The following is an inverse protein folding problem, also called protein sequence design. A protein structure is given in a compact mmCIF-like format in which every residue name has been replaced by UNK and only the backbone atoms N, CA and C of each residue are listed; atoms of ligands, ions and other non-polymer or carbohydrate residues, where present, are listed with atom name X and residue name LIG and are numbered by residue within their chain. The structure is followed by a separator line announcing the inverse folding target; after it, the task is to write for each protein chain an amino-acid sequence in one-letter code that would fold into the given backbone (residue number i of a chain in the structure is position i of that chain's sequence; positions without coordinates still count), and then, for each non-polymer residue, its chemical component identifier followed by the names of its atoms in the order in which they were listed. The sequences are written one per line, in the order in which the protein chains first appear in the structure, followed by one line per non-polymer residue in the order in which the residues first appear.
data_IF_054383899140
#
_entry.id   IF_054383899140
#
_cell.length_a   1.000
_cell.length_b   1.000
_cell.length_c   1.000
_cell.angle_alpha   90.00
_cell.angle_beta   90.00
_cell.angle_gamma   90.00
#
_symmetry.space_group_name_H-M   'P 1'
#
loop_
_entity.id
_entity.type
_entity.pdbx_description
1 polymer ?
2 non-polymer ?
3 water ?
#
# COMPACT_ATOMS: atom_id res chain seq x y z
N UNK A 14 -25.32 -9.50 -0.43
CA UNK A 14 -24.31 -8.59 0.19
C UNK A 14 -24.99 -7.51 1.03
N UNK A 15 -24.92 -7.66 2.35
CA UNK A 15 -25.74 -6.88 3.26
C UNK A 15 -25.41 -5.37 3.40
N UNK A 16 -24.36 -4.98 4.09
CA UNK A 16 -24.29 -3.61 4.64
C UNK A 16 -23.01 -2.84 4.28
N UNK A 17 -23.16 -1.67 3.65
CA UNK A 17 -22.03 -0.83 3.25
C UNK A 17 -21.50 -0.05 4.44
N UNK A 18 -20.20 0.05 4.52
CA UNK A 18 -19.54 0.92 5.49
C UNK A 18 -18.24 1.42 4.88
N UNK A 19 -17.67 2.45 5.50
CA UNK A 19 -16.40 3.03 5.11
C UNK A 19 -15.56 3.14 6.37
N UNK A 20 -14.43 2.43 6.38
CA UNK A 20 -13.58 2.37 7.56
C UNK A 20 -12.33 3.19 7.33
N UNK A 21 -11.90 3.87 8.38
CA UNK A 21 -10.60 4.54 8.40
C UNK A 21 -9.84 4.16 9.68
N UNK A 22 -8.54 4.36 9.62
CA UNK A 22 -7.66 4.00 10.74
C UNK A 22 -7.75 5.06 11.81
N UNK A 23 -8.07 4.64 13.04
CA UNK A 23 -8.20 5.51 14.18
C UNK A 23 -7.33 4.95 15.32
N UNK A 24 -7.19 5.72 16.40
CA UNK A 24 -6.20 5.43 17.42
C UNK A 24 -6.82 5.56 18.78
N UNK A 25 -6.47 4.65 19.68
CA UNK A 25 -6.87 4.74 21.07
C UNK A 25 -5.71 4.35 21.99
N UNK A 26 -5.75 4.86 23.20
CA UNK A 26 -4.70 4.65 24.20
C UNK A 26 -4.49 3.15 24.46
N UNK A 27 -3.23 2.72 24.42
CA UNK A 27 -2.87 1.33 24.68
C UNK A 27 -1.59 1.32 25.53
N UNK A 28 -1.74 1.48 26.84
CA UNK A 28 -0.53 1.59 27.67
C UNK A 28 0.24 0.25 27.76
N UNK A 29 1.57 0.29 27.88
CA UNK A 29 2.36 -0.94 28.09
C UNK A 29 2.25 -1.31 29.57
N UNK A 30 2.07 -2.61 29.86
CA UNK A 30 1.91 -3.12 31.24
C UNK A 30 3.19 -3.55 31.97
N UNK A 31 4.19 -4.01 31.24
CA UNK A 31 5.48 -4.45 31.82
C UNK A 31 6.51 -4.55 30.71
N UNK A 32 7.76 -4.20 31.01
CA UNK A 32 8.83 -4.24 30.02
C UNK A 32 10.04 -4.97 30.60
N UNK A 33 10.08 -6.27 30.39
CA UNK A 33 11.07 -7.13 31.01
C UNK A 33 12.22 -7.41 30.04
N UNK A 34 13.45 -7.02 30.38
CA UNK A 34 14.52 -7.19 29.41
C UNK A 34 15.02 -8.64 29.35
N UNK A 35 15.64 -8.98 28.22
CA UNK A 35 16.29 -10.28 28.00
C UNK A 35 17.76 -10.00 27.85
N UNK A 36 18.54 -11.06 27.65
CA UNK A 36 19.99 -10.95 27.44
C UNK A 36 20.47 -11.55 26.12
N UNK A 37 19.58 -12.06 25.28
CA UNK A 37 19.99 -12.52 23.96
C UNK A 37 20.20 -11.33 23.03
N UNK A 38 20.97 -11.54 21.98
CA UNK A 38 21.35 -10.44 21.07
C UNK A 38 20.14 -9.84 20.39
N UNK A 39 20.14 -8.51 20.29
CA UNK A 39 19.15 -7.82 19.48
C UNK A 39 19.89 -7.19 18.31
N UNK A 40 19.43 -7.47 17.09
CA UNK A 40 19.99 -6.86 15.90
C UNK A 40 19.44 -5.47 15.79
N UNK A 41 20.27 -4.54 15.36
CA UNK A 41 19.81 -3.18 15.10
C UNK A 41 20.11 -2.79 13.64
N UNK A 42 19.05 -2.70 12.84
CA UNK A 42 19.15 -2.41 11.42
C UNK A 42 19.12 -0.91 11.24
N UNK A 43 20.14 -0.39 10.57
CA UNK A 43 20.24 1.05 10.31
C UNK A 43 20.95 1.30 8.99
N UNK A 44 21.09 2.58 8.66
CA UNK A 44 21.87 3.03 7.50
C UNK A 44 22.79 4.14 8.00
N UNK A 45 23.60 4.70 7.11
CA UNK A 45 24.55 5.77 7.50
C UNK A 45 23.84 6.91 8.24
N UNK A 46 22.69 7.30 7.71
CA UNK A 46 21.89 8.36 8.29
C UNK A 46 21.39 8.10 9.71
N UNK A 47 21.01 6.87 10.00
CA UNK A 47 20.38 6.54 11.27
C UNK A 47 21.32 5.86 12.25
N UNK A 48 22.63 5.95 12.00
CA UNK A 48 23.65 5.25 12.80
C UNK A 48 23.84 5.83 14.20
N UNK A 49 23.77 7.14 14.33
CA UNK A 49 23.80 7.77 15.65
C UNK A 49 22.61 7.33 16.50
N UNK A 50 21.42 7.38 15.94
CA UNK A 50 20.24 6.85 16.61
C UNK A 50 20.43 5.39 17.01
N UNK A 51 20.98 4.61 16.08
CA UNK A 51 21.21 3.19 16.31
C UNK A 51 22.17 2.96 17.49
N UNK A 52 23.23 3.77 17.56
CA UNK A 52 24.17 3.75 18.67
C UNK A 52 23.47 4.02 20.01
N UNK A 53 22.60 5.02 20.03
CA UNK A 53 21.84 5.35 21.25
C UNK A 53 20.92 4.21 21.66
N UNK A 54 20.22 3.64 20.69
CA UNK A 54 19.38 2.47 20.95
C UNK A 54 20.24 1.33 21.52
N UNK A 55 21.44 1.17 20.96
CA UNK A 55 22.32 0.07 21.33
C UNK A 55 22.72 0.08 22.82
N UNK A 56 22.74 1.25 23.46
CA UNK A 56 23.06 1.36 24.89
C UNK A 56 22.01 0.71 25.81
N UNK A 57 20.79 0.48 25.32
CA UNK A 57 19.79 -0.27 26.07
C UNK A 57 19.88 -1.78 25.88
N UNK A 58 20.69 -2.24 24.94
CA UNK A 58 20.86 -3.67 24.68
C UNK A 58 22.35 -4.02 24.88
N UNK A 59 22.70 -4.51 26.09
CA UNK A 59 24.09 -4.93 26.34
C UNK A 59 24.62 -5.90 25.27
N UNK A 60 23.77 -6.83 24.85
CA UNK A 60 24.06 -7.74 23.75
C UNK A 60 23.32 -7.31 22.46
N UNK A 61 24.07 -6.83 21.47
CA UNK A 61 23.48 -6.35 20.22
C UNK A 61 24.41 -6.56 19.05
N UNK A 62 23.82 -6.53 17.85
CA UNK A 62 24.55 -6.45 16.61
C UNK A 62 24.01 -5.27 15.78
N UNK A 63 24.87 -4.31 15.48
CA UNK A 63 24.52 -3.18 14.62
C UNK A 63 24.73 -3.60 13.18
N UNK A 64 23.66 -3.59 12.41
CA UNK A 64 23.71 -3.97 11.01
C UNK A 64 23.43 -2.71 10.19
N UNK A 65 24.50 -2.05 9.77
CA UNK A 65 24.44 -0.89 8.89
C UNK A 65 24.44 -1.39 7.44
N UNK A 66 23.28 -1.29 6.80
CA UNK A 66 23.06 -1.87 5.47
C UNK A 66 23.89 -1.19 4.35
N UNK A 67 24.34 0.04 4.57
CA UNK A 67 25.25 0.70 3.62
C UNK A 67 26.75 0.36 3.84
N UNK A 68 27.04 -0.68 4.64
CA UNK A 68 28.38 -1.29 4.70
C UNK A 68 28.35 -2.70 4.12
N UNK A 73 28.72 -11.97 4.42
CA UNK A 73 27.33 -11.55 4.46
C UNK A 73 26.69 -12.05 5.78
N UNK A 74 25.73 -12.99 5.73
CA UNK A 74 25.03 -13.50 6.92
C UNK A 74 25.67 -14.80 7.48
N UNK A 75 26.75 -14.66 8.27
CA UNK A 75 27.36 -15.78 9.03
C UNK A 75 26.95 -15.72 10.53
N UNK A 76 25.66 -15.48 10.76
CA UNK A 76 25.11 -15.20 12.09
C UNK A 76 24.48 -16.47 12.70
N UNK A 77 24.66 -16.65 14.01
CA UNK A 77 23.97 -17.70 14.78
C UNK A 77 22.59 -17.14 15.13
N UNK A 78 21.66 -17.19 14.16
CA UNK A 78 20.36 -16.52 14.28
C UNK A 78 19.51 -17.00 15.46
N UNK A 79 19.67 -18.26 15.87
CA UNK A 79 18.95 -18.81 17.04
C UNK A 79 19.30 -18.17 18.38
N UNK A 80 20.45 -17.48 18.47
CA UNK A 80 20.81 -16.76 19.68
C UNK A 80 20.18 -15.34 19.79
N UNK A 81 19.26 -14.97 18.92
CA UNK A 81 18.76 -13.58 18.91
C UNK A 81 17.40 -13.48 19.61
N UNK A 82 17.17 -12.39 20.36
CA UNK A 82 15.84 -12.02 20.87
C UNK A 82 15.00 -11.33 19.82
N UNK A 83 15.64 -10.68 18.86
CA UNK A 83 14.89 -9.99 17.83
C UNK A 83 15.69 -8.97 17.09
N UNK A 84 14.97 -8.03 16.50
CA UNK A 84 15.57 -7.02 15.69
C UNK A 84 14.79 -5.72 15.84
N UNK A 85 15.54 -4.63 15.90
CA UNK A 85 15.00 -3.27 15.88
C UNK A 85 15.47 -2.66 14.55
N UNK A 86 14.51 -2.22 13.75
CA UNK A 86 14.75 -1.56 12.45
C UNK A 86 14.46 -0.05 12.61
N UNK A 87 15.51 0.78 12.46
CA UNK A 87 15.37 2.24 12.53
C UNK A 87 15.65 2.96 11.20
N UNK A 88 15.77 2.21 10.11
CA UNK A 88 16.00 2.78 8.80
C UNK A 88 14.87 3.74 8.44
N UNK A 89 13.63 3.37 8.78
CA UNK A 89 12.47 4.24 8.64
C UNK A 89 12.49 5.59 9.38
N UNK A 90 13.44 5.78 10.28
CA UNK A 90 13.68 7.07 10.92
C UNK A 90 14.58 8.03 10.11
N UNK A 91 15.13 7.55 8.98
CA UNK A 91 15.89 8.40 8.06
C UNK A 91 15.17 8.54 6.75
N UNK A 92 15.93 8.63 5.67
CA UNK A 92 15.39 8.83 4.32
C UNK A 92 14.59 7.62 3.88
N UNK A 93 15.21 6.45 4.04
CA UNK A 93 14.64 5.15 3.72
C UNK A 93 14.36 5.02 2.23
N UNK A 94 15.41 4.75 1.47
CA UNK A 94 15.31 4.62 0.01
C UNK A 94 14.39 3.40 -0.38
N UNK A 95 13.24 3.71 -0.95
CA UNK A 95 12.28 2.69 -1.39
C UNK A 95 12.87 1.68 -2.40
N UNK A 96 13.82 2.12 -3.23
CA UNK A 96 14.48 1.26 -4.21
C UNK A 96 15.59 0.34 -3.70
N UNK A 97 16.04 0.53 -2.45
CA UNK A 97 17.10 -0.31 -1.88
C UNK A 97 16.47 -1.39 -1.02
N UNK A 98 16.53 -2.63 -1.48
CA UNK A 98 15.85 -3.74 -0.83
C UNK A 98 16.77 -4.68 -0.06
N UNK A 99 18.02 -4.31 0.13
CA UNK A 99 19.02 -5.19 0.77
C UNK A 99 18.66 -5.54 2.21
N UNK A 100 18.03 -4.58 2.89
CA UNK A 100 17.58 -4.78 4.26
C UNK A 100 16.67 -6.00 4.42
N UNK A 101 15.90 -6.30 3.37
CA UNK A 101 14.92 -7.36 3.41
C UNK A 101 15.51 -8.71 3.74
N UNK A 102 16.70 -9.02 3.23
CA UNK A 102 17.23 -10.36 3.42
C UNK A 102 17.66 -10.58 4.87
N UNK A 103 18.04 -9.52 5.58
CA UNK A 103 18.33 -9.62 7.02
C UNK A 103 17.08 -9.99 7.82
N UNK A 104 15.94 -9.40 7.48
CA UNK A 104 14.68 -9.73 8.13
C UNK A 104 14.29 -11.18 7.77
N UNK A 105 14.39 -11.57 6.50
CA UNK A 105 14.01 -12.91 6.08
C UNK A 105 14.81 -13.97 6.81
N UNK A 106 16.12 -13.77 6.91
CA UNK A 106 17.01 -14.76 7.52
C UNK A 106 16.71 -14.90 9.01
N UNK A 107 16.51 -13.78 9.70
CA UNK A 107 16.14 -13.82 11.10
C UNK A 107 14.79 -14.52 11.30
N UNK A 108 13.82 -14.22 10.44
CA UNK A 108 12.51 -14.85 10.54
C UNK A 108 12.64 -16.35 10.33
N UNK A 109 13.37 -16.78 9.29
CA UNK A 109 13.48 -18.21 9.01
C UNK A 109 14.33 -18.95 10.01
N UNK A 110 15.50 -18.39 10.33
CA UNK A 110 16.50 -19.14 11.08
C UNK A 110 16.52 -18.86 12.58
N UNK A 111 15.68 -17.93 13.03
CA UNK A 111 15.68 -17.54 14.44
C UNK A 111 14.96 -18.54 15.32
N UNK A 112 14.98 -18.30 16.63
CA UNK A 112 14.34 -19.22 17.57
C UNK A 112 12.83 -19.22 17.33
N UNK A 113 12.21 -20.39 17.43
CA UNK A 113 10.78 -20.55 17.19
C UNK A 113 9.89 -20.38 18.44
N UNK A 114 10.42 -19.81 19.51
CA UNK A 114 9.70 -19.75 20.80
C UNK A 114 9.31 -18.32 21.12
N UNK A 115 9.42 -17.45 20.12
CA UNK A 115 9.33 -16.02 20.33
C UNK A 115 10.60 -15.37 19.83
N UNK A 116 10.43 -14.41 18.93
CA UNK A 116 11.42 -13.38 18.70
C UNK A 116 10.63 -12.13 18.32
N UNK A 117 11.25 -10.97 18.45
CA UNK A 117 10.58 -9.68 18.27
C UNK A 117 11.15 -8.91 17.11
N UNK A 118 10.25 -8.39 16.29
CA UNK A 118 10.60 -7.49 15.22
C UNK A 118 9.88 -6.16 15.48
N UNK A 119 10.66 -5.08 15.49
CA UNK A 119 10.12 -3.74 15.74
C UNK A 119 10.66 -2.77 14.70
N UNK A 120 9.76 -2.16 13.94
CA UNK A 120 10.06 -1.17 12.95
C UNK A 120 9.69 0.18 13.53
N UNK A 121 10.61 1.12 13.50
CA UNK A 121 10.38 2.45 14.02
C UNK A 121 10.43 3.45 12.88
N UNK A 122 9.40 4.29 12.82
CA UNK A 122 9.34 5.41 11.93
C UNK A 122 9.17 6.68 12.75
N UNK A 123 9.27 7.83 12.07
CA UNK A 123 9.13 9.15 12.69
C UNK A 123 8.16 10.02 11.89
N UNK A 124 6.99 10.26 12.47
CA UNK A 124 5.98 11.12 11.85
C UNK A 124 5.36 10.57 10.58
N UNK A 125 5.34 9.25 10.45
CA UNK A 125 4.70 8.63 9.31
C UNK A 125 3.16 8.64 9.43
N UNK A 126 2.62 8.54 10.64
CA UNK A 126 1.16 8.45 10.83
C UNK A 126 0.58 9.85 10.95
N UNK A 127 -0.62 10.04 10.40
CA UNK A 127 -1.28 11.35 10.44
C UNK A 127 -1.95 11.67 11.76
N UNK A 128 -2.05 10.70 12.67
CA UNK A 128 -2.64 10.94 13.98
C UNK A 128 -1.85 11.98 14.77
N UNK A 129 -2.53 13.05 15.21
CA UNK A 129 -1.92 14.17 15.97
C UNK A 129 -0.60 14.61 15.32
N UNK A 130 -0.68 14.78 14.01
CA UNK A 130 0.48 15.08 13.19
C UNK A 130 -0.04 15.77 11.93
N UNK A 131 0.16 17.06 11.87
CA UNK A 131 -0.25 17.84 10.72
C UNK A 131 0.73 17.79 9.54
N UNK A 132 1.79 16.99 9.64
CA UNK A 132 2.75 16.86 8.53
C UNK A 132 3.35 15.43 8.42
N UNK A 133 2.74 14.58 7.61
CA UNK A 133 3.23 13.20 7.39
C UNK A 133 4.63 13.24 6.76
N UNK A 134 5.56 12.49 7.37
CA UNK A 134 6.92 12.39 6.88
C UNK A 134 6.99 11.04 6.17
N UNK A 135 7.01 11.11 4.84
CA UNK A 135 6.89 9.97 3.95
C UNK A 135 8.20 9.18 3.88
N UNK A 136 8.47 8.42 4.94
CA UNK A 136 9.62 7.54 5.06
C UNK A 136 9.19 6.31 5.88
N UNK A 137 9.55 5.12 5.41
CA UNK A 137 9.13 3.89 6.10
C UNK A 137 7.79 3.30 5.73
N UNK A 138 7.11 3.85 4.71
CA UNK A 138 5.73 3.43 4.40
C UNK A 138 5.60 1.95 4.00
N UNK A 139 6.43 1.50 3.06
CA UNK A 139 6.35 0.09 2.64
C UNK A 139 6.84 -0.84 3.74
N UNK A 140 7.90 -0.43 4.43
CA UNK A 140 8.43 -1.25 5.51
C UNK A 140 7.46 -1.37 6.70
N UNK A 141 6.75 -0.30 7.06
CA UNK A 141 5.71 -0.39 8.11
C UNK A 141 4.69 -1.46 7.83
N UNK A 142 4.27 -1.56 6.56
CA UNK A 142 3.27 -2.53 6.14
C UNK A 142 3.75 -3.96 6.32
N UNK A 143 5.02 -4.23 6.08
CA UNK A 143 5.60 -5.57 6.32
C UNK A 143 5.56 -5.93 7.81
N UNK A 144 6.09 -5.07 8.65
CA UNK A 144 6.24 -5.39 10.07
C UNK A 144 4.90 -5.48 10.77
N UNK A 145 3.89 -4.74 10.28
CA UNK A 145 2.52 -4.87 10.75
C UNK A 145 1.93 -6.24 10.64
N UNK A 146 2.37 -7.02 9.64
CA UNK A 146 1.72 -8.26 9.28
C UNK A 146 2.54 -9.53 9.49
N UNK A 147 3.82 -9.42 9.81
CA UNK A 147 4.66 -10.64 9.82
C UNK A 147 4.23 -11.65 10.88
N UNK A 148 3.77 -11.15 12.02
CA UNK A 148 3.26 -12.04 13.05
C UNK A 148 1.98 -12.81 12.68
N UNK A 149 1.25 -12.39 11.65
CA UNK A 149 0.15 -13.19 11.13
C UNK A 149 0.62 -14.29 10.18
N UNK A 150 1.75 -14.11 9.52
CA UNK A 150 2.30 -15.16 8.64
C UNK A 150 3.14 -16.17 9.40
N UNK A 151 3.83 -15.72 10.44
CA UNK A 151 4.71 -16.57 11.25
C UNK A 151 4.26 -16.48 12.69
N UNK A 152 3.63 -17.56 13.13
CA UNK A 152 3.01 -17.68 14.46
C UNK A 152 3.98 -17.46 15.63
N UNK A 153 5.25 -17.83 15.46
CA UNK A 153 6.31 -17.62 16.46
C UNK A 153 6.86 -16.19 16.64
N UNK A 154 6.46 -15.26 15.79
CA UNK A 154 6.98 -13.89 15.83
C UNK A 154 6.07 -12.98 16.65
N UNK A 155 6.66 -11.96 17.22
CA UNK A 155 5.96 -10.76 17.64
C UNK A 155 6.49 -9.65 16.74
N UNK A 156 5.64 -9.02 15.94
CA UNK A 156 6.07 -8.01 14.98
C UNK A 156 5.24 -6.76 15.10
N UNK A 157 5.87 -5.60 15.04
CA UNK A 157 5.21 -4.33 15.30
C UNK A 157 5.79 -3.19 14.51
N UNK A 158 4.91 -2.31 14.07
CA UNK A 158 5.30 -0.98 13.59
C UNK A 158 5.03 0.07 14.67
N UNK A 159 6.05 0.85 15.02
CA UNK A 159 5.93 1.96 15.98
C UNK A 159 6.28 3.25 15.27
N UNK A 160 5.41 4.24 15.39
CA UNK A 160 5.67 5.58 14.90
C UNK A 160 5.87 6.58 16.03
N UNK A 161 7.07 7.15 16.09
CA UNK A 161 7.40 8.18 17.04
C UNK A 161 7.10 9.50 16.41
N UNK A 162 7.20 10.54 17.23
CA UNK A 162 7.06 11.89 16.75
C UNK A 162 8.36 12.34 16.14
N UNK A 163 8.25 13.15 15.09
CA UNK A 163 9.41 13.68 14.41
C UNK A 163 10.31 14.46 15.36
N UNK A 164 9.70 15.26 16.24
CA UNK A 164 10.49 16.06 17.20
C UNK A 164 11.30 15.25 18.21
N UNK A 165 10.95 13.99 18.43
CA UNK A 165 11.57 13.22 19.50
C UNK A 165 13.09 13.09 19.34
N UNK A 166 13.76 13.63 20.34
CA UNK A 166 15.20 13.52 20.56
C UNK A 166 15.67 12.04 20.56
N UNK A 167 16.86 11.77 20.02
CA UNK A 167 17.42 10.40 19.99
C UNK A 167 17.50 9.69 21.34
N UNK A 168 17.88 10.41 22.38
CA UNK A 168 17.99 9.81 23.73
C UNK A 168 16.63 9.36 24.26
N UNK A 169 15.64 10.24 24.16
CA UNK A 169 14.26 9.93 24.50
C UNK A 169 13.70 8.81 23.61
N UNK A 170 13.97 8.90 22.31
CA UNK A 170 13.48 7.87 21.38
C UNK A 170 14.04 6.47 21.71
N UNK A 171 15.35 6.41 22.00
CA UNK A 171 16.01 5.13 22.36
C UNK A 171 15.35 4.47 23.58
N UNK A 172 15.00 5.28 24.58
CA UNK A 172 14.29 4.79 25.75
C UNK A 172 12.92 4.25 25.41
N UNK A 173 12.14 5.01 24.66
CA UNK A 173 10.83 4.53 24.17
C UNK A 173 10.95 3.22 23.39
N UNK A 174 11.98 3.14 22.54
CA UNK A 174 12.21 1.95 21.72
C UNK A 174 12.47 0.71 22.56
N UNK A 175 13.36 0.82 23.54
CA UNK A 175 13.74 -0.30 24.40
C UNK A 175 12.55 -0.84 25.20
N UNK A 176 11.76 0.06 25.78
CA UNK A 176 10.55 -0.31 26.50
C UNK A 176 9.53 -0.98 25.60
N UNK A 177 9.37 -0.43 24.40
CA UNK A 177 8.43 -1.01 23.43
C UNK A 177 8.85 -2.44 23.05
N UNK A 178 10.14 -2.59 22.77
CA UNK A 178 10.67 -3.84 22.24
C UNK A 178 10.41 -4.96 23.23
N UNK A 179 10.69 -4.71 24.50
CA UNK A 179 10.53 -5.72 25.54
C UNK A 179 9.17 -5.67 26.22
N UNK A 180 8.18 -5.01 25.61
CA UNK A 180 6.86 -4.85 26.20
C UNK A 180 6.07 -6.15 26.17
N UNK A 181 4.98 -6.16 26.92
CA UNK A 181 4.04 -7.28 26.97
C UNK A 181 2.93 -7.10 25.91
N UNK A 182 3.22 -6.43 24.81
CA UNK A 182 2.19 -6.15 23.82
C UNK A 182 2.26 -7.08 22.61
N UNK A 183 1.11 -7.35 22.02
CA UNK A 183 1.08 -7.97 20.71
C UNK A 183 0.32 -7.09 19.72
N UNK A 184 0.30 -5.77 19.97
CA UNK A 184 -0.28 -4.79 19.07
C UNK A 184 0.54 -4.72 17.77
N UNK A 185 -0.14 -4.70 16.64
CA UNK A 185 0.48 -4.69 15.31
C UNK A 185 1.03 -3.30 14.99
N UNK A 186 0.37 -2.25 15.46
CA UNK A 186 0.74 -0.92 15.09
C UNK A 186 0.41 0.08 16.17
N UNK A 187 1.41 0.87 16.55
CA UNK A 187 1.31 1.82 17.62
C UNK A 187 2.00 3.10 17.24
N UNK A 188 1.60 4.17 17.93
CA UNK A 188 2.33 5.44 17.85
C UNK A 188 2.45 6.08 19.20
N UNK A 189 3.39 7.02 19.30
CA UNK A 189 3.62 7.77 20.52
C UNK A 189 3.39 9.22 20.21
N UNK A 190 2.53 9.84 21.00
CA UNK A 190 2.22 11.26 20.84
C UNK A 190 2.21 11.88 22.23
N UNK A 191 3.07 12.88 22.43
CA UNK A 191 3.24 13.52 23.72
C UNK A 191 3.47 12.52 24.89
N UNK A 192 4.32 11.53 24.63
CA UNK A 192 4.66 10.51 25.60
C UNK A 192 3.64 9.43 25.83
N UNK A 193 2.52 9.43 25.10
CA UNK A 193 1.46 8.48 25.31
C UNK A 193 1.39 7.51 24.14
N UNK A 194 1.22 6.23 24.47
CA UNK A 194 1.16 5.16 23.48
C UNK A 194 -0.28 4.95 23.01
N UNK A 195 -0.45 4.85 21.69
CA UNK A 195 -1.76 4.59 21.05
C UNK A 195 -1.67 3.41 20.10
N UNK A 196 -2.75 2.62 20.00
CA UNK A 196 -2.78 1.53 19.03
C UNK A 196 -3.78 1.81 17.92
N UNK A 197 -3.47 1.32 16.73
CA UNK A 197 -4.28 1.60 15.53
C UNK A 197 -5.38 0.58 15.46
N UNK A 198 -6.58 1.01 15.04
CA UNK A 198 -7.67 0.10 14.75
C UNK A 198 -8.51 0.71 13.64
N UNK A 199 -9.37 -0.11 13.02
CA UNK A 199 -10.30 0.38 11.99
C UNK A 199 -11.68 0.67 12.57
N UNK A 200 -12.32 1.72 12.10
CA UNK A 200 -13.62 2.13 12.56
C UNK A 200 -14.40 2.85 11.48
N UNK A 201 -15.72 2.67 11.44
CA UNK A 201 -16.59 3.33 10.47
C UNK A 201 -16.33 4.81 10.48
N UNK A 202 -16.07 5.38 9.32
CA UNK A 202 -15.72 6.76 9.21
C UNK A 202 -16.71 7.54 10.02
N UNK A 203 -16.15 8.54 10.70
CA UNK A 203 -16.81 9.41 11.66
C UNK A 203 -18.15 9.99 11.40
N UNK A 204 -18.38 10.63 10.28
CA UNK A 204 -19.69 11.20 10.10
C UNK A 204 -20.32 10.73 8.85
N UNK A 205 -19.55 10.42 7.81
CA UNK A 205 -20.21 10.07 6.56
C UNK A 205 -20.27 8.64 6.06
N UNK A 206 -19.97 7.68 6.92
CA UNK A 206 -20.02 6.28 6.54
C UNK A 206 -21.35 5.87 5.93
N UNK A 211 -24.33 16.84 -6.29
CA UNK A 211 -23.04 17.02 -5.64
C UNK A 211 -21.90 17.05 -6.67
N UNK A 212 -21.59 15.88 -7.23
CA UNK A 212 -20.38 15.67 -8.05
C UNK A 212 -20.27 16.64 -9.23
N UNK A 213 -19.11 17.27 -9.40
CA UNK A 213 -18.89 18.22 -10.49
C UNK A 213 -18.66 17.50 -11.83
N UNK A 214 -18.89 18.23 -12.91
CA UNK A 214 -18.83 17.72 -14.28
C UNK A 214 -17.37 17.55 -14.69
N UNK A 215 -17.06 16.41 -15.30
CA UNK A 215 -15.72 16.17 -15.84
C UNK A 215 -15.61 16.93 -17.15
N UNK A 216 -14.59 17.81 -17.31
CA UNK A 216 -14.56 18.65 -18.54
C UNK A 216 -14.34 17.83 -19.82
N UNK A 217 -15.09 18.14 -20.86
CA UNK A 217 -15.14 17.32 -22.08
C UNK A 217 -13.84 17.39 -22.89
N UNK A 218 -13.07 18.44 -22.67
CA UNK A 218 -11.76 18.57 -23.31
C UNK A 218 -10.59 18.00 -22.46
N UNK A 219 -10.88 17.45 -21.28
CA UNK A 219 -9.86 16.83 -20.45
C UNK A 219 -9.84 15.31 -20.61
N UNK A 220 -8.72 14.73 -20.21
CA UNK A 220 -8.46 13.31 -20.36
C UNK A 220 -8.55 12.62 -19.01
N UNK A 221 -9.19 11.45 -18.99
CA UNK A 221 -9.10 10.54 -17.86
C UNK A 221 -8.01 9.50 -18.14
N UNK A 222 -6.99 9.49 -17.28
CA UNK A 222 -5.86 8.59 -17.40
C UNK A 222 -6.08 7.44 -16.45
N UNK A 223 -6.07 6.21 -16.94
CA UNK A 223 -6.24 5.05 -16.08
C UNK A 223 -5.07 4.08 -16.30
N UNK A 224 -4.18 3.97 -15.31
CA UNK A 224 -3.12 2.96 -15.40
C UNK A 224 -3.72 1.63 -15.02
N UNK A 225 -3.27 0.55 -15.63
CA UNK A 225 -3.97 -0.73 -15.51
C UNK A 225 -5.41 -0.64 -15.99
N UNK A 226 -5.64 0.14 -17.04
CA UNK A 226 -6.99 0.42 -17.55
C UNK A 226 -7.41 -0.50 -18.68
N UNK A 227 -6.60 -1.49 -19.00
CA UNK A 227 -6.78 -2.26 -20.22
C UNK A 227 -7.55 -3.55 -19.98
N UNK A 228 -7.67 -3.96 -18.72
CA UNK A 228 -8.54 -5.06 -18.34
C UNK A 228 -8.87 -4.96 -16.87
N UNK A 229 -9.66 -5.91 -16.38
CA UNK A 229 -10.00 -5.96 -14.97
C UNK A 229 -10.79 -4.74 -14.50
N UNK A 230 -10.53 -4.33 -13.27
CA UNK A 230 -11.31 -3.29 -12.63
C UNK A 230 -11.08 -1.94 -13.32
N UNK A 231 -9.85 -1.70 -13.78
CA UNK A 231 -9.53 -0.45 -14.42
C UNK A 231 -10.31 -0.23 -15.71
N UNK A 232 -10.49 -1.29 -16.50
CA UNK A 232 -11.33 -1.24 -17.68
C UNK A 232 -12.78 -1.02 -17.31
N UNK A 233 -13.22 -1.65 -16.22
CA UNK A 233 -14.58 -1.45 -15.73
C UNK A 233 -14.79 0.03 -15.37
N UNK A 234 -13.83 0.61 -14.67
CA UNK A 234 -13.82 2.06 -14.41
C UNK A 234 -13.87 2.91 -15.68
N UNK A 235 -13.13 2.50 -16.70
CA UNK A 235 -13.13 3.20 -17.99
C UNK A 235 -14.54 3.26 -18.60
N UNK A 236 -15.21 2.11 -18.60
CA UNK A 236 -16.57 2.03 -19.15
C UNK A 236 -17.52 2.88 -18.33
N UNK A 237 -17.36 2.86 -17.01
CA UNK A 237 -18.21 3.58 -16.09
C UNK A 237 -18.09 5.10 -16.21
N UNK A 238 -16.89 5.62 -16.26
CA UNK A 238 -16.65 7.05 -16.47
C UNK A 238 -17.11 7.55 -17.84
N UNK A 239 -16.96 6.73 -18.87
CA UNK A 239 -17.46 7.09 -20.21
C UNK A 239 -18.98 7.15 -20.20
N UNK A 240 -19.62 6.24 -19.45
CA UNK A 240 -21.08 6.16 -19.44
C UNK A 240 -21.76 7.17 -18.50
N UNK A 241 -21.24 7.30 -17.28
CA UNK A 241 -21.89 8.09 -16.22
C UNK A 241 -21.29 9.47 -15.94
N UNK A 242 -20.05 9.72 -16.30
CA UNK A 242 -19.42 11.03 -16.11
C UNK A 242 -19.20 11.77 -17.43
N UNK A 243 -19.60 11.19 -18.55
CA UNK A 243 -19.48 11.81 -19.88
C UNK A 243 -18.06 12.03 -20.35
N UNK A 244 -17.13 11.20 -19.89
CA UNK A 244 -15.74 11.32 -20.32
C UNK A 244 -15.60 11.05 -21.82
N UNK A 245 -14.91 11.95 -22.50
CA UNK A 245 -14.73 11.90 -23.96
C UNK A 245 -13.35 11.48 -24.41
N UNK A 246 -12.38 11.45 -23.49
CA UNK A 246 -10.99 11.15 -23.83
C UNK A 246 -10.41 10.28 -22.73
N UNK A 247 -10.01 9.06 -23.11
CA UNK A 247 -9.48 8.07 -22.19
C UNK A 247 -8.10 7.64 -22.64
N UNK A 248 -7.15 7.59 -21.72
CA UNK A 248 -5.88 6.94 -21.98
C UNK A 248 -5.78 5.79 -21.01
N UNK A 249 -5.69 4.58 -21.54
CA UNK A 249 -5.68 3.37 -20.74
C UNK A 249 -4.29 2.79 -20.88
N UNK A 250 -3.58 2.60 -19.77
CA UNK A 250 -2.20 2.07 -19.84
C UNK A 250 -2.07 0.69 -19.19
N UNK A 251 -1.10 -0.04 -19.69
CA UNK A 251 -0.71 -1.34 -19.16
C UNK A 251 0.71 -1.63 -19.58
N UNK A 252 1.02 -2.92 -19.73
CA UNK A 252 2.36 -3.35 -20.11
C UNK A 252 2.41 -3.80 -21.56
N UNK A 253 1.37 -4.49 -22.03
CA UNK A 253 1.34 -5.00 -23.39
C UNK A 253 1.24 -3.86 -24.41
N UNK A 254 1.99 -4.00 -25.49
CA UNK A 254 1.93 -3.07 -26.60
C UNK A 254 0.97 -3.70 -27.60
N UNK A 255 -0.17 -3.06 -27.85
CA UNK A 255 -1.07 -3.53 -28.88
C UNK A 255 -0.40 -3.41 -30.26
N UNK A 256 -0.76 -4.28 -31.20
CA UNK A 256 -0.28 -4.08 -32.57
C UNK A 256 -0.94 -2.86 -33.22
N UNK A 257 -0.38 -2.37 -34.35
CA UNK A 257 -0.99 -1.27 -35.10
C UNK A 257 -2.44 -1.54 -35.43
N UNK A 258 -3.25 -0.49 -35.50
CA UNK A 258 -4.69 -0.58 -35.75
C UNK A 258 -5.07 -1.35 -37.01
N UNK A 259 -4.21 -1.28 -38.02
CA UNK A 259 -4.45 -1.97 -39.31
C UNK A 259 -4.49 -3.50 -39.16
N UNK A 260 -3.86 -4.03 -38.12
CA UNK A 260 -3.86 -5.47 -37.82
C UNK A 260 -5.13 -5.98 -37.12
N UNK A 261 -5.96 -5.07 -36.62
CA UNK A 261 -6.96 -5.41 -35.60
C UNK A 261 -8.04 -6.35 -36.11
N UNK A 262 -8.41 -6.22 -37.38
CA UNK A 262 -9.44 -7.06 -37.96
C UNK A 262 -9.17 -8.58 -37.87
N UNK A 263 -7.91 -8.98 -37.75
CA UNK A 263 -7.56 -10.42 -37.66
C UNK A 263 -7.90 -11.02 -36.28
N UNK A 264 -8.25 -10.18 -35.31
CA UNK A 264 -8.56 -10.62 -33.95
C UNK A 264 -10.06 -10.78 -33.62
N UNK A 265 -10.94 -10.69 -34.63
CA UNK A 265 -12.41 -10.81 -34.39
C UNK A 265 -12.86 -12.09 -33.69
N UNK A 266 -12.25 -13.23 -34.02
CA UNK A 266 -12.67 -14.53 -33.50
C UNK A 266 -11.67 -15.10 -32.51
N UNK A 267 -10.71 -14.28 -32.12
CA UNK A 267 -9.72 -14.71 -31.19
C UNK A 267 -10.32 -14.64 -29.77
N UNK A 268 -9.91 -15.57 -28.92
CA UNK A 268 -10.35 -15.63 -27.53
C UNK A 268 -9.26 -15.17 -26.57
N UNK A 269 -8.27 -14.46 -27.09
CA UNK A 269 -7.10 -14.07 -26.33
C UNK A 269 -7.34 -12.78 -25.60
N UNK A 270 -6.59 -12.57 -24.52
CA UNK A 270 -6.65 -11.32 -23.77
C UNK A 270 -6.42 -10.10 -24.68
N UNK A 271 -5.53 -10.24 -25.66
CA UNK A 271 -5.28 -9.17 -26.62
C UNK A 271 -6.51 -8.86 -27.49
N UNK A 272 -7.18 -9.92 -27.94
CA UNK A 272 -8.43 -9.77 -28.68
C UNK A 272 -9.47 -8.99 -27.90
N UNK A 273 -9.61 -9.34 -26.62
CA UNK A 273 -10.55 -8.67 -25.72
C UNK A 273 -10.23 -7.20 -25.57
N UNK A 274 -8.96 -6.86 -25.49
CA UNK A 274 -8.54 -5.46 -25.37
C UNK A 274 -8.96 -4.65 -26.60
N UNK A 275 -8.66 -5.20 -27.76
CA UNK A 275 -9.03 -4.58 -29.03
C UNK A 275 -10.54 -4.37 -29.09
N UNK A 276 -11.29 -5.40 -28.70
CA UNK A 276 -12.77 -5.31 -28.68
C UNK A 276 -13.26 -4.22 -27.72
N UNK A 277 -12.64 -4.16 -26.55
CA UNK A 277 -12.96 -3.13 -25.56
C UNK A 277 -12.70 -1.71 -26.09
N UNK A 278 -11.60 -1.51 -26.80
CA UNK A 278 -11.32 -0.19 -27.41
C UNK A 278 -12.43 0.19 -28.37
N UNK A 279 -12.87 -0.79 -29.14
CA UNK A 279 -13.92 -0.58 -30.11
C UNK A 279 -15.25 -0.22 -29.45
N UNK A 280 -15.60 -0.88 -28.36
CA UNK A 280 -16.85 -0.61 -27.63
C UNK A 280 -16.85 0.77 -27.00
N UNK A 281 -15.73 1.17 -26.43
CA UNK A 281 -15.59 2.54 -25.93
C UNK A 281 -15.67 3.60 -27.04
N UNK A 282 -15.02 3.33 -28.17
CA UNK A 282 -15.06 4.23 -29.31
C UNK A 282 -16.45 4.36 -29.92
N UNK A 283 -17.28 3.32 -29.76
CA UNK A 283 -18.68 3.37 -30.17
C UNK A 283 -19.53 4.32 -29.32
N UNK A 284 -19.22 4.44 -28.03
CA UNK A 284 -19.84 5.48 -27.16
C UNK A 284 -19.41 6.95 -27.48
N UNK A 285 -18.60 7.16 -28.52
CA UNK A 285 -18.14 8.49 -28.90
C UNK A 285 -16.91 9.01 -28.12
N UNK A 286 -16.11 8.08 -27.59
CA UNK A 286 -14.93 8.40 -26.78
C UNK A 286 -13.66 8.21 -27.63
N UNK A 287 -12.73 9.16 -27.56
CA UNK A 287 -11.38 8.95 -28.12
C UNK A 287 -10.61 8.13 -27.09
N UNK A 288 -10.02 7.02 -27.55
CA UNK A 288 -9.38 6.06 -26.64
C UNK A 288 -8.02 5.70 -27.16
N UNK A 289 -7.03 5.73 -26.27
CA UNK A 289 -5.68 5.26 -26.56
C UNK A 289 -5.37 4.20 -25.51
N UNK A 290 -4.89 3.05 -25.95
CA UNK A 290 -4.45 2.00 -25.07
C UNK A 290 -2.93 1.90 -25.28
N UNK A 291 -2.16 2.23 -24.25
CA UNK A 291 -0.71 2.37 -24.36
C UNK A 291 0.03 1.43 -23.43
N UNK A 292 1.22 1.05 -23.86
CA UNK A 292 2.21 0.40 -22.99
C UNK A 292 3.06 1.49 -22.35
N UNK A 293 3.20 1.47 -21.02
CA UNK A 293 4.00 2.48 -20.33
C UNK A 293 4.66 1.90 -19.09
N UNK A 294 5.99 1.88 -19.08
CA UNK A 294 6.74 1.57 -17.86
C UNK A 294 6.63 2.78 -16.92
N UNK A 295 5.81 2.63 -15.90
CA UNK A 295 5.46 3.75 -15.01
C UNK A 295 6.63 4.24 -14.16
N UNK A 296 7.58 3.36 -13.89
CA UNK A 296 8.78 3.72 -13.14
C UNK A 296 9.90 4.30 -14.01
N UNK A 297 9.67 4.40 -15.33
CA UNK A 297 10.63 4.99 -16.27
C UNK A 297 10.33 6.46 -16.45
N UNK A 298 11.16 7.31 -15.83
CA UNK A 298 10.91 8.75 -15.84
C UNK A 298 10.84 9.33 -17.27
N UNK A 299 11.77 8.94 -18.12
CA UNK A 299 11.83 9.46 -19.50
C UNK A 299 10.58 9.08 -20.31
N UNK A 300 10.12 7.84 -20.16
CA UNK A 300 8.93 7.37 -20.90
C UNK A 300 7.66 8.04 -20.40
N UNK A 301 7.53 8.18 -19.08
CA UNK A 301 6.34 8.80 -18.50
C UNK A 301 6.27 10.29 -18.95
N UNK A 302 7.38 11.01 -18.85
CA UNK A 302 7.45 12.41 -19.34
C UNK A 302 7.02 12.54 -20.82
N UNK A 303 7.64 11.73 -21.65
CA UNK A 303 7.38 11.73 -23.08
C UNK A 303 5.93 11.38 -23.40
N UNK A 304 5.42 10.31 -22.79
CA UNK A 304 4.03 9.92 -22.96
C UNK A 304 3.05 11.01 -22.51
N UNK A 305 3.32 11.61 -21.34
CA UNK A 305 2.45 12.68 -20.80
C UNK A 305 2.47 13.92 -21.67
N UNK A 306 3.63 14.24 -22.23
CA UNK A 306 3.71 15.32 -23.23
C UNK A 306 2.91 15.01 -24.49
N UNK A 307 2.97 13.76 -24.97
CA UNK A 307 2.16 13.34 -26.12
C UNK A 307 0.66 13.53 -25.83
N UNK A 308 0.20 13.10 -24.66
CA UNK A 308 -1.21 13.21 -24.30
C UNK A 308 -1.64 14.68 -24.29
N UNK A 309 -0.86 15.51 -23.61
CA UNK A 309 -1.16 16.94 -23.45
C UNK A 309 -1.13 17.70 -24.77
N UNK A 310 -0.25 17.28 -25.67
CA UNK A 310 -0.15 17.90 -26.98
C UNK A 310 -1.31 17.51 -27.89
N UNK A 311 -1.69 16.24 -27.88
CA UNK A 311 -2.64 15.70 -28.87
C UNK A 311 -4.05 15.42 -28.38
N UNK A 312 -4.27 15.28 -27.07
CA UNK A 312 -5.61 14.99 -26.54
C UNK A 312 -6.11 16.14 -25.70
N UNK A 313 -5.36 16.48 -24.66
CA UNK A 313 -5.70 17.63 -23.84
C UNK A 313 -5.16 17.47 -22.44
N UNK A 314 -5.50 18.40 -21.54
CA UNK A 314 -5.00 18.33 -20.19
C UNK A 314 -5.56 17.10 -19.44
N UNK A 315 -4.87 16.63 -18.40
CA UNK A 315 -5.36 15.50 -17.61
C UNK A 315 -6.35 16.01 -16.55
N UNK A 316 -7.60 15.53 -16.59
CA UNK A 316 -8.62 15.93 -15.61
C UNK A 316 -8.83 14.92 -14.47
N UNK A 317 -8.21 13.75 -14.60
CA UNK A 317 -8.34 12.73 -13.56
C UNK A 317 -7.42 11.57 -13.83
N UNK A 318 -7.03 10.91 -12.74
CA UNK A 318 -6.19 9.73 -12.75
C UNK A 318 -6.77 8.64 -11.85
N UNK A 319 -6.79 7.42 -12.37
CA UNK A 319 -7.10 6.23 -11.58
C UNK A 319 -5.93 5.27 -11.74
N UNK A 320 -5.33 4.91 -10.61
CA UNK A 320 -4.08 4.15 -10.62
C UNK A 320 -4.40 2.71 -10.22
N UNK A 321 -4.70 1.89 -11.24
CA UNK A 321 -5.00 0.47 -11.10
C UNK A 321 -3.85 -0.48 -11.47
N UNK A 322 -2.76 0.05 -12.00
CA UNK A 322 -1.63 -0.82 -12.39
C UNK A 322 -1.17 -1.62 -11.14
N UNK A 323 -1.11 -2.93 -11.27
CA UNK A 323 -0.78 -3.74 -10.10
C UNK A 323 -0.69 -5.19 -10.45
N UNK A 324 0.16 -5.89 -9.70
CA UNK A 324 0.37 -7.33 -9.76
C UNK A 324 0.28 -7.92 -8.34
N UNK A 325 -0.26 -9.12 -8.25
CA UNK A 325 0.01 -10.02 -7.11
C UNK A 325 1.00 -11.10 -7.58
N UNK A 326 1.90 -11.51 -6.68
CA UNK A 326 2.76 -12.66 -6.92
C UNK A 326 1.97 -13.90 -6.44
N UNK A 327 1.46 -14.69 -7.38
CA UNK A 327 0.67 -15.88 -7.04
C UNK A 327 1.48 -17.19 -7.02
N UNK A 328 2.76 -17.14 -7.40
CA UNK A 328 3.64 -18.31 -7.41
C UNK A 328 4.35 -18.53 -6.07
N UNK A 329 4.97 -17.48 -5.51
CA UNK A 329 5.74 -17.57 -4.25
C UNK A 329 5.05 -16.87 -3.05
N UNK A 330 4.42 -17.64 -2.21
CA UNK A 330 3.70 -17.05 -1.13
C UNK A 330 4.52 -16.74 0.09
N UNK A 331 5.30 -17.66 0.56
CA UNK A 331 6.05 -17.45 1.82
C UNK A 331 7.02 -16.24 1.70
N UNK A 332 6.92 -15.27 2.61
CA UNK A 332 7.84 -14.10 2.67
C UNK A 332 9.32 -14.52 2.63
N UNK A 333 9.65 -15.53 3.40
CA UNK A 333 11.05 -16.00 3.48
C UNK A 333 11.55 -16.72 2.22
N UNK A 334 10.65 -17.05 1.30
CA UNK A 334 11.06 -17.66 0.04
C UNK A 334 11.07 -16.68 -1.14
N UNK A 335 10.70 -15.43 -0.92
CA UNK A 335 10.73 -14.41 -1.98
C UNK A 335 12.14 -13.86 -2.15
N UNK A 336 12.55 -13.59 -3.39
CA UNK A 336 13.81 -12.88 -3.66
C UNK A 336 13.52 -11.40 -3.76
N UNK A 337 14.57 -10.60 -3.64
CA UNK A 337 14.54 -9.15 -3.94
C UNK A 337 13.89 -8.82 -5.26
N UNK A 338 14.28 -9.55 -6.28
CA UNK A 338 13.71 -9.35 -7.62
C UNK A 338 12.19 -9.57 -7.69
N UNK A 339 11.71 -10.67 -7.08
CA UNK A 339 10.27 -10.97 -7.01
C UNK A 339 9.57 -9.80 -6.37
N UNK A 340 10.11 -9.35 -5.24
CA UNK A 340 9.49 -8.30 -4.45
C UNK A 340 9.45 -6.97 -5.24
N UNK A 341 10.58 -6.62 -5.84
CA UNK A 341 10.68 -5.43 -6.66
C UNK A 341 9.64 -5.37 -7.77
N UNK A 342 9.37 -6.51 -8.41
CA UNK A 342 8.34 -6.57 -9.46
C UNK A 342 6.94 -6.24 -8.95
N UNK A 343 6.64 -6.66 -7.72
CA UNK A 343 5.32 -6.38 -7.14
C UNK A 343 5.26 -4.92 -6.69
N UNK A 344 6.35 -4.39 -6.16
CA UNK A 344 6.36 -2.99 -5.75
C UNK A 344 6.31 -2.00 -6.90
N UNK A 345 6.95 -2.34 -8.02
CA UNK A 345 7.22 -1.38 -9.10
C UNK A 345 6.03 -0.50 -9.52
N UNK A 346 4.86 -1.10 -9.86
CA UNK A 346 3.76 -0.23 -10.30
C UNK A 346 3.18 0.65 -9.21
N UNK A 347 3.24 0.19 -7.97
CA UNK A 347 2.61 0.88 -6.88
C UNK A 347 3.52 1.81 -6.09
N UNK A 348 4.84 1.69 -6.26
CA UNK A 348 5.77 2.44 -5.44
C UNK A 348 6.53 3.40 -6.35
N UNK A 349 7.54 2.90 -7.06
CA UNK A 349 8.28 3.70 -8.04
C UNK A 349 7.38 4.25 -9.14
N UNK A 350 6.44 3.42 -9.57
CA UNK A 350 5.50 3.78 -10.65
C UNK A 350 4.57 4.91 -10.27
N UNK A 351 4.02 4.81 -9.06
CA UNK A 351 3.17 5.84 -8.52
C UNK A 351 3.91 7.17 -8.34
N UNK A 352 5.10 7.11 -7.77
CA UNK A 352 5.91 8.28 -7.49
C UNK A 352 6.28 9.01 -8.76
N UNK A 353 6.67 8.25 -9.78
CA UNK A 353 7.05 8.82 -11.05
C UNK A 353 5.85 9.43 -11.76
N UNK A 354 4.75 8.69 -11.82
CA UNK A 354 3.50 9.23 -12.40
C UNK A 354 3.06 10.55 -11.73
N UNK A 355 3.01 10.53 -10.39
CA UNK A 355 2.68 11.72 -9.62
C UNK A 355 3.51 12.95 -9.99
N UNK A 356 4.83 12.77 -10.11
CA UNK A 356 5.70 13.91 -10.42
C UNK A 356 5.32 14.56 -11.73
N UNK A 357 4.86 13.78 -12.69
CA UNK A 357 4.47 14.29 -14.02
C UNK A 357 3.01 14.65 -14.22
N UNK A 358 2.14 14.37 -13.25
CA UNK A 358 0.73 14.82 -13.34
C UNK A 358 0.23 15.70 -12.22
N UNK A 359 1.06 15.96 -11.20
CA UNK A 359 0.57 16.66 -10.00
C UNK A 359 0.18 18.11 -10.27
N UNK A 360 0.73 18.73 -11.30
CA UNK A 360 0.33 20.10 -11.70
C UNK A 360 -0.79 20.15 -12.74
N UNK A 361 -1.36 19.00 -13.12
CA UNK A 361 -2.49 18.99 -14.05
C UNK A 361 -3.77 19.40 -13.32
N UNK A 362 -4.83 19.77 -14.05
CA UNK A 362 -6.07 20.18 -13.36
C UNK A 362 -6.94 18.97 -12.95
N UNK A 363 -6.43 18.20 -12.01
CA UNK A 363 -7.03 16.93 -11.59
C UNK A 363 -8.25 17.16 -10.71
N UNK A 364 -9.34 16.48 -11.03
CA UNK A 364 -10.53 16.43 -10.15
C UNK A 364 -10.36 15.34 -9.09
N UNK A 365 -9.61 14.30 -9.43
CA UNK A 365 -9.33 13.22 -8.50
C UNK A 365 -8.09 12.48 -8.98
N UNK A 366 -7.48 11.77 -8.05
CA UNK A 366 -6.33 10.90 -8.30
C UNK A 366 -6.59 9.72 -7.34
N UNK A 367 -7.14 8.63 -7.88
CA UNK A 367 -7.58 7.52 -7.03
C UNK A 367 -6.62 6.33 -7.14
N UNK A 368 -6.13 5.85 -5.99
CA UNK A 368 -5.19 4.74 -5.93
C UNK A 368 -5.92 3.48 -5.53
N UNK A 369 -5.71 2.40 -6.27
CA UNK A 369 -6.35 1.12 -6.00
C UNK A 369 -5.47 0.26 -5.10
N UNK A 370 -5.61 0.50 -3.80
CA UNK A 370 -4.93 -0.24 -2.76
C UNK A 370 -5.83 -1.42 -2.38
N UNK A 371 -5.63 -1.98 -1.19
CA UNK A 371 -6.25 -3.26 -0.85
C UNK A 371 -6.42 -3.35 0.65
N UNK A 372 -7.42 -4.09 1.08
CA UNK A 372 -7.58 -4.45 2.48
C UNK A 372 -6.32 -5.13 3.03
N UNK A 373 -5.58 -5.80 2.15
CA UNK A 373 -4.33 -6.44 2.54
C UNK A 373 -3.21 -5.42 2.87
N UNK A 374 -3.36 -4.15 2.50
CA UNK A 374 -2.46 -3.14 3.03
C UNK A 374 -2.53 -3.03 4.55
N UNK A 375 -3.71 -3.24 5.13
CA UNK A 375 -3.97 -2.84 6.50
C UNK A 375 -4.55 -3.91 7.44
N UNK A 376 -5.10 -5.00 6.92
CA UNK A 376 -5.65 -6.07 7.75
C UNK A 376 -4.62 -7.18 7.73
N UNK A 377 -3.86 -7.33 8.83
CA UNK A 377 -2.70 -8.23 8.80
C UNK A 377 -3.02 -9.67 8.41
N UNK A 378 -4.16 -10.17 8.88
CA UNK A 378 -4.63 -11.53 8.63
C UNK A 378 -4.78 -11.81 7.14
N UNK A 379 -5.16 -10.78 6.38
CA UNK A 379 -5.31 -10.91 4.90
C UNK A 379 -4.00 -10.71 4.14
N UNK A 380 -3.04 -10.02 4.77
CA UNK A 380 -1.70 -9.82 4.19
C UNK A 380 -0.88 -11.13 4.06
N UNK A 381 -1.18 -12.12 4.90
CA UNK A 381 -0.40 -13.37 5.00
C UNK A 381 -0.29 -14.13 3.68
N UNK A 382 0.91 -14.57 3.32
CA UNK A 382 1.14 -15.20 2.02
C UNK A 382 1.25 -14.19 0.86
N UNK A 383 1.18 -12.90 1.16
CA UNK A 383 1.41 -11.88 0.13
C UNK A 383 1.97 -10.60 0.72
N UNK A 384 3.08 -10.77 1.43
CA UNK A 384 3.71 -9.66 2.14
C UNK A 384 4.19 -8.49 1.26
N UNK A 385 4.75 -8.80 0.10
CA UNK A 385 5.15 -7.77 -0.86
C UNK A 385 3.99 -6.93 -1.41
N UNK A 386 2.85 -7.58 -1.64
CA UNK A 386 1.62 -6.87 -2.06
C UNK A 386 1.12 -5.94 -0.95
N UNK A 387 1.23 -6.38 0.30
CA UNK A 387 0.87 -5.53 1.44
C UNK A 387 1.82 -4.33 1.54
N UNK A 388 3.11 -4.57 1.34
CA UNK A 388 4.07 -3.47 1.28
C UNK A 388 3.74 -2.45 0.19
N UNK A 389 3.49 -2.95 -1.02
CA UNK A 389 3.18 -2.08 -2.17
C UNK A 389 1.96 -1.19 -1.92
N UNK A 390 0.87 -1.81 -1.47
CA UNK A 390 -0.37 -1.10 -1.21
C UNK A 390 -0.27 -0.19 -0.01
N UNK A 391 0.45 -0.63 1.03
CA UNK A 391 0.73 0.26 2.16
C UNK A 391 1.43 1.57 1.75
N UNK A 392 2.42 1.47 0.87
CA UNK A 392 3.09 2.67 0.37
C UNK A 392 2.10 3.66 -0.24
N UNK A 393 1.15 3.17 -1.03
CA UNK A 393 0.14 4.06 -1.66
C UNK A 393 -0.74 4.75 -0.63
N UNK A 394 -1.07 4.05 0.45
CA UNK A 394 -1.88 4.64 1.51
C UNK A 394 -1.17 5.86 2.08
N UNK A 395 0.10 5.69 2.46
CA UNK A 395 0.83 6.78 3.06
C UNK A 395 1.12 7.89 2.08
N UNK A 396 1.35 7.51 0.81
CA UNK A 396 1.59 8.46 -0.24
C UNK A 396 0.40 9.45 -0.35
N UNK A 397 -0.80 8.91 -0.36
CA UNK A 397 -2.02 9.77 -0.39
C UNK A 397 -2.08 10.69 0.83
N UNK A 398 -1.85 10.15 2.02
CA UNK A 398 -1.81 10.98 3.24
C UNK A 398 -0.76 12.08 3.16
N UNK A 399 0.41 11.77 2.61
CA UNK A 399 1.48 12.76 2.52
C UNK A 399 1.24 13.85 1.48
N UNK A 400 0.44 13.57 0.43
CA UNK A 400 0.24 14.48 -0.70
C UNK A 400 -1.19 15.03 -0.82
N UNK A 401 -2.02 14.74 0.16
CA UNK A 401 -3.41 15.22 0.15
C UNK A 401 -3.51 16.74 0.06
N UNK A 402 -2.54 17.45 0.63
CA UNK A 402 -2.53 18.93 0.54
C UNK A 402 -2.27 19.47 -0.87
N UNK A 403 -1.59 18.69 -1.72
CA UNK A 403 -1.14 19.12 -3.05
C UNK A 403 -2.00 18.64 -4.20
N UNK A 404 -2.88 17.66 -3.95
CA UNK A 404 -3.60 16.95 -5.00
C UNK A 404 -4.84 16.26 -4.42
N UNK A 405 -5.89 16.05 -5.24
CA UNK A 405 -7.11 15.37 -4.75
C UNK A 405 -6.95 13.86 -4.78
N UNK A 406 -6.01 13.37 -3.96
CA UNK A 406 -5.47 12.03 -4.04
C UNK A 406 -6.05 11.21 -2.91
N UNK A 407 -6.51 10.01 -3.24
CA UNK A 407 -7.20 9.15 -2.29
C UNK A 407 -6.78 7.71 -2.55
N UNK A 408 -6.39 7.00 -1.49
CA UNK A 408 -6.07 5.61 -1.61
C UNK A 408 -7.24 4.81 -1.08
N UNK A 409 -7.74 3.89 -1.89
CA UNK A 409 -8.87 3.07 -1.56
C UNK A 409 -8.39 1.64 -1.31
N UNK A 410 -8.61 1.19 -0.08
CA UNK A 410 -8.23 -0.14 0.35
C UNK A 410 -9.36 -1.08 0.00
N UNK A 411 -9.39 -1.50 -1.27
CA UNK A 411 -10.50 -2.31 -1.76
C UNK A 411 -10.52 -3.73 -1.15
N UNK A 412 -11.71 -4.23 -0.82
CA UNK A 412 -11.86 -5.66 -0.62
C UNK A 412 -11.81 -6.37 -1.97
N UNK A 413 -11.96 -7.67 -1.92
CA UNK A 413 -12.00 -8.51 -3.12
C UNK A 413 -13.21 -8.21 -4.01
N UNK A 414 -12.97 -8.02 -5.32
CA UNK A 414 -14.05 -7.86 -6.29
C UNK A 414 -14.39 -9.24 -6.85
N UNK A 415 -15.64 -9.60 -6.69
CA UNK A 415 -16.12 -10.93 -6.99
C UNK A 415 -16.20 -11.20 -8.50
N UNK A 416 -16.57 -10.20 -9.30
CA UNK A 416 -17.00 -10.40 -10.70
C UNK A 416 -16.02 -10.00 -11.79
N UNK A 417 -14.97 -9.26 -11.45
CA UNK A 417 -13.96 -8.85 -12.44
C UNK A 417 -12.61 -8.63 -11.79
N UNK A 418 -11.56 -8.56 -12.63
CA UNK A 418 -10.17 -8.44 -12.19
C UNK A 418 -9.57 -9.80 -11.85
N UNK A 419 -8.62 -9.80 -10.91
CA UNK A 419 -8.01 -11.03 -10.36
C UNK A 419 -9.06 -12.08 -9.92
N UNK A 420 -10.27 -11.64 -9.57
CA UNK A 420 -11.39 -12.54 -9.28
C UNK A 420 -11.50 -12.69 -7.78
N UNK A 421 -11.95 -13.86 -7.30
CA UNK A 421 -11.99 -14.13 -5.85
C UNK A 421 -10.94 -15.14 -5.35
N UNK A 422 -11.15 -16.43 -5.62
CA UNK A 422 -10.50 -17.56 -4.92
C UNK A 422 -10.14 -17.25 -3.43
N UNK A 423 -11.10 -16.70 -2.69
CA UNK A 423 -10.85 -16.19 -1.34
C UNK A 423 -10.64 -17.31 -0.32
N UNK A 424 -9.81 -17.02 0.68
CA UNK A 424 -9.36 -18.01 1.65
C UNK A 424 -10.17 -17.90 2.96
N UNK A 425 -9.83 -18.76 3.92
CA UNK A 425 -10.51 -18.81 5.21
C UNK A 425 -10.38 -17.49 6.01
N UNK A 426 -9.20 -16.87 6.02
CA UNK A 426 -9.03 -15.60 6.74
C UNK A 426 -9.97 -14.51 6.21
N UNK A 427 -10.13 -14.47 4.89
CA UNK A 427 -11.03 -13.51 4.27
C UNK A 427 -12.47 -13.79 4.70
N UNK A 428 -12.91 -15.04 4.56
CA UNK A 428 -14.23 -15.44 5.06
C UNK A 428 -14.40 -15.17 6.56
N UNK A 429 -13.37 -15.52 7.35
CA UNK A 429 -13.39 -15.29 8.80
C UNK A 429 -13.36 -13.81 9.17
N UNK A 430 -12.77 -12.97 8.32
CA UNK A 430 -12.75 -11.54 8.56
C UNK A 430 -14.15 -10.91 8.59
N UNK A 431 -15.11 -11.56 7.93
CA UNK A 431 -16.48 -11.04 7.80
C UNK A 431 -16.62 -10.09 6.64
N UNK A 432 -15.51 -9.79 5.95
CA UNK A 432 -15.58 -9.08 4.70
C UNK A 432 -16.31 -9.93 3.69
N UNK A 433 -17.11 -9.28 2.86
CA UNK A 433 -17.72 -9.94 1.74
C UNK A 433 -16.97 -9.49 0.50
N UNK A 434 -16.97 -10.36 -0.50
CA UNK A 434 -16.54 -10.02 -1.84
C UNK A 434 -17.62 -9.16 -2.51
N UNK A 435 -17.21 -8.10 -3.21
CA UNK A 435 -18.16 -7.10 -3.74
C UNK A 435 -18.43 -7.25 -5.25
N UNK A 436 -19.66 -6.94 -5.63
CA UNK A 436 -20.05 -6.94 -7.04
C UNK A 436 -19.45 -5.70 -7.72
N UNK A 437 -19.37 -5.72 -9.06
CA UNK A 437 -18.95 -4.55 -9.83
C UNK A 437 -19.79 -3.31 -9.51
N UNK A 438 -21.09 -3.50 -9.45
CA UNK A 438 -22.01 -2.41 -9.14
C UNK A 438 -21.78 -1.84 -7.73
N UNK A 439 -21.61 -2.71 -6.74
CA UNK A 439 -21.17 -2.26 -5.39
C UNK A 439 -19.90 -1.45 -5.44
N UNK A 440 -18.90 -1.96 -6.16
CA UNK A 440 -17.63 -1.27 -6.25
C UNK A 440 -17.69 0.09 -6.93
N UNK A 441 -18.42 0.18 -8.02
CA UNK A 441 -18.55 1.46 -8.72
C UNK A 441 -19.30 2.49 -7.89
N UNK A 442 -20.35 2.08 -7.17
CA UNK A 442 -21.07 2.97 -6.25
C UNK A 442 -20.13 3.43 -5.13
N UNK A 443 -19.31 2.51 -4.63
CA UNK A 443 -18.31 2.88 -3.64
C UNK A 443 -17.39 3.95 -4.22
N UNK A 444 -16.88 3.72 -5.42
CA UNK A 444 -15.98 4.68 -6.07
C UNK A 444 -16.61 6.08 -6.25
N UNK A 445 -17.83 6.12 -6.76
CA UNK A 445 -18.56 7.36 -6.90
C UNK A 445 -18.72 8.13 -5.58
N UNK A 446 -19.03 7.43 -4.50
CA UNK A 446 -19.12 8.08 -3.21
C UNK A 446 -17.79 8.62 -2.74
N UNK A 447 -16.73 7.82 -2.90
CA UNK A 447 -15.39 8.21 -2.46
C UNK A 447 -14.88 9.46 -3.18
N UNK A 448 -15.18 9.57 -4.46
CA UNK A 448 -14.83 10.76 -5.23
C UNK A 448 -15.69 11.97 -4.77
N UNK A 449 -17.00 11.78 -4.66
CA UNK A 449 -17.97 12.86 -4.31
C UNK A 449 -17.84 13.42 -2.89
N UNK A 450 -17.32 12.63 -1.96
CA UNK A 450 -17.26 13.00 -0.55
C UNK A 450 -15.82 13.17 -0.09
N UNK A 451 -15.69 13.61 1.14
CA UNK A 451 -14.43 13.71 1.81
C UNK A 451 -14.47 12.65 2.88
N UNK A 452 -14.06 11.45 2.50
CA UNK A 452 -13.71 10.43 3.48
C UNK A 452 -12.26 10.58 3.97
N UNK A 453 -11.54 11.59 3.45
CA UNK A 453 -10.13 11.73 3.77
C UNK A 453 -9.28 10.95 2.79
N UNK A 454 -7.97 10.91 3.03
CA UNK A 454 -7.05 10.43 2.01
C UNK A 454 -6.96 8.91 1.91
N UNK A 455 -7.46 8.18 2.91
CA UNK A 455 -7.42 6.73 2.90
C UNK A 455 -8.73 6.17 3.43
N UNK A 456 -9.34 5.25 2.69
CA UNK A 456 -10.61 4.69 3.08
C UNK A 456 -10.71 3.25 2.62
N UNK A 457 -11.36 2.45 3.45
CA UNK A 457 -11.58 1.04 3.22
C UNK A 457 -13.09 0.83 3.09
N UNK A 458 -13.60 0.72 1.86
CA UNK A 458 -15.04 0.52 1.70
C UNK A 458 -15.36 -0.96 1.78
N UNK A 459 -16.32 -1.35 2.61
CA UNK A 459 -16.60 -2.79 2.75
C UNK A 459 -18.07 -3.08 2.72
N UNK A 460 -18.42 -4.26 2.21
CA UNK A 460 -19.74 -4.78 2.31
C UNK A 460 -19.55 -5.81 3.40
N UNK A 461 -20.35 -5.73 4.43
CA UNK A 461 -20.27 -6.71 5.49
C UNK A 461 -21.62 -7.27 5.92
N UNK A 462 -21.63 -8.51 6.35
CA UNK A 462 -22.84 -9.07 6.90
C UNK A 462 -22.81 -8.51 8.30
N UNK A 463 -23.53 -7.40 8.48
CA UNK A 463 -23.58 -6.67 9.75
C UNK A 463 -23.70 -7.46 11.06
N UNK A 464 -24.41 -8.58 11.02
CA UNK A 464 -24.64 -9.38 12.18
C UNK A 464 -23.38 -9.97 11.58
N UNK A 465 -22.43 -10.25 12.47
CA UNK A 465 -21.08 -10.89 12.42
C UNK A 465 -19.92 -10.05 11.89
N UNK A 466 -19.86 -8.81 12.37
CA UNK A 466 -18.90 -7.83 11.93
C UNK A 466 -18.36 -6.95 13.01
N UNK A 467 -17.11 -7.15 13.34
CA UNK A 467 -16.45 -6.32 14.34
C UNK A 467 -15.24 -5.65 13.74
N UNK A 468 -15.43 -4.54 13.06
CA UNK A 468 -14.33 -3.82 12.42
C UNK A 468 -13.22 -3.48 13.37
N UNK A 469 -13.54 -3.12 14.60
CA UNK A 469 -12.60 -2.77 15.62
C UNK A 469 -11.65 -3.86 16.07
N UNK A 470 -11.89 -5.10 15.66
CA UNK A 470 -11.04 -6.22 15.95
C UNK A 470 -10.31 -6.73 14.71
N UNK A 471 -10.49 -6.07 13.58
CA UNK A 471 -9.88 -6.46 12.34
C UNK A 471 -8.37 -6.48 12.37
N UNK A 472 -7.79 -5.52 13.04
CA UNK A 472 -6.31 -5.39 13.13
C UNK A 472 -5.68 -6.13 14.31
N UNK A 473 -6.46 -6.86 15.11
CA UNK A 473 -5.90 -7.61 16.25
C UNK A 473 -5.75 -9.08 15.87
#
# INVERSE_FOLDING_TARGET
SERDKKELVNAIEDRAACFLTKQWSLSPIGSAVPGTRTVAILCCQETADLAAEVSSYFPNHLLIDVSRIENDQSDIDWKEFDGLVDVIGCGWDDEGRLDWIEWVQRLVEFGHKEGLRLLCVTKGLESFQNTSVRMAGASRAGLYRMLQCEYSHLISRHMDAEEVTDHRRLAKLIADEFYSDSYDAEVCYRDGLRYQAFLKAHPETGKATEQSAVFPKDHVLLITGGTRGIGLLCARHFAECYGVKKLVLTGREQLPPREEWARFKTSNTSLAEKIQAVRELEAKGVQVEMLSLTLSDDAQVEQTLQHIKRTLGPIGGVIHCAGLTDMDTLAFIRKTSDDIQRVLEPKVSGLTTLYRHVCNEPLQFFVLFSSVSAIIPELSAGQADYAMANSYMDYFAEAHQKHAPIISVQWPNWKETGMGEVTNQAYRDSGLLSITNSEGLRFLDQIVSKKFGPVVLPAMANQTNWEPELLMKRRKPHEGGLQEAALQSPPARDIEEADEVSKCDGLLSETQSWLIDLF
#
